data_IF_856837684634
#
_entry.id   IF_856837684634
#
_cell.length_a   1.000
_cell.length_b   1.000
_cell.length_c   1.000
_cell.angle_alpha   90.00
_cell.angle_beta   90.00
_cell.angle_gamma   90.00
#
_symmetry.space_group_name_H-M   'P 1'
#
loop_
_entity.id
_entity.type
_entity.pdbx_description
1 polymer ?
#
# COMPACT_ATOMS: atom_id res chain seq x y z
N UNK A 1 -1.87 -27.74 -10.53
CA UNK A 1 -0.69 -27.15 -9.34
C UNK A 1 -0.97 -25.82 -9.62
N UNK A 2 -2.00 -24.76 -8.69
CA UNK A 2 -1.97 -23.74 -8.87
C UNK A 2 -1.24 -22.74 -8.57
N UNK A 3 -1.25 -22.06 -9.57
CA UNK A 3 0.60 -20.96 -9.52
C UNK A 3 -0.15 -19.86 -8.55
N UNK A 4 0.18 -19.20 -7.54
CA UNK A 4 -0.01 -18.99 -6.54
C UNK A 4 0.14 -17.85 -6.89
N UNK A 5 0.71 -17.17 -8.21
CA UNK A 5 0.57 -15.95 -8.75
C UNK A 5 -0.90 -15.56 -9.34
N UNK A 6 -1.55 -16.51 -9.95
CA UNK A 6 -2.79 -16.34 -10.35
C UNK A 6 -4.15 -15.88 -9.13
N UNK A 7 -3.50 -17.09 -7.83
CA UNK A 7 -4.68 -16.61 -7.12
C UNK A 7 -4.51 -14.98 -6.46
N UNK A 8 -3.21 -14.43 -6.31
CA UNK A 8 -2.87 -12.94 -5.80
C UNK A 8 -3.77 -11.76 -7.15
N UNK A 9 -3.41 -12.48 -7.95
CA UNK A 9 -4.19 -11.52 -9.28
C UNK A 9 -5.47 -11.42 -9.08
N UNK A 10 -6.23 -12.78 -8.77
CA UNK A 10 -7.48 -12.82 -8.48
C UNK A 10 -8.02 -11.61 -7.28
N UNK A 11 -7.28 -12.17 -6.31
CA UNK A 11 -7.36 -11.04 -4.86
C UNK A 11 -7.28 -9.88 -5.30
N UNK A 12 -6.41 -9.53 -6.24
CA UNK A 12 -5.88 -7.81 -6.40
C UNK A 12 -7.02 -7.37 -7.08
N UNK A 13 -7.54 -7.84 -8.09
CA UNK A 13 -8.72 -7.71 -9.08
C UNK A 13 -9.86 -7.56 -7.92
N UNK A 14 -10.44 -8.22 -7.42
CA UNK A 14 -11.39 -8.41 -6.75
C UNK A 14 -11.44 -7.27 -5.91
N UNK A 15 -10.45 -7.30 -4.68
CA UNK A 15 -9.99 -5.64 -4.00
C UNK A 15 -10.41 -4.50 -4.92
N UNK A 16 -10.02 -4.77 -6.62
CA UNK A 16 -9.74 -3.47 -6.84
C UNK A 16 -11.33 -2.62 -7.54
N UNK A 17 -11.91 -4.59 -7.82
CA UNK A 17 -13.56 -4.15 -8.25
C UNK A 17 -14.47 -3.50 -7.27
N UNK A 18 -14.01 -4.24 -5.98
CA UNK A 18 -14.72 -3.78 -4.59
C UNK A 18 -14.34 -2.59 -3.90
N UNK A 19 -13.43 -1.87 -3.93
CA UNK A 19 -12.99 -0.46 -3.69
C UNK A 19 -13.86 0.63 -4.76
N UNK A 20 -13.95 0.00 -6.24
CA UNK A 20 -14.74 1.05 -7.07
C UNK A 20 -16.10 0.96 -7.06
N UNK A 21 -16.22 -0.57 -6.79
CA UNK A 21 -17.86 -0.42 -6.44
C UNK A 21 -18.48 0.06 -4.74
N UNK A 22 -17.96 0.02 -3.63
CA UNK A 22 -17.87 0.90 -2.47
C UNK A 22 -17.94 2.37 -2.88
N UNK A 23 -17.25 3.07 -3.77
CA UNK A 23 -17.27 4.20 -4.30
C UNK A 23 -18.67 4.95 -5.20
N UNK A 24 -18.72 4.11 -6.04
CA UNK A 24 -20.30 3.96 -6.96
C UNK A 24 -21.33 4.15 -6.27
N UNK A 25 -21.30 3.28 -5.01
CA UNK A 25 -22.49 3.18 -4.08
C UNK A 25 -22.69 4.20 -2.87
N UNK A 26 -21.56 5.19 -2.90
CA UNK A 26 -21.96 6.53 -2.47
C UNK A 26 -23.00 7.37 -3.13
N UNK A 27 -23.41 8.70 -2.79
CA UNK A 27 -24.05 9.81 -3.15
C UNK A 27 -22.57 10.53 -3.99
N UNK A 28 -22.73 11.29 -5.11
CA UNK A 28 -21.85 11.68 -5.55
C UNK A 28 -21.10 12.66 -4.97
N UNK A 29 -21.54 13.27 -4.13
CA UNK A 29 -20.76 14.40 -3.50
C UNK A 29 -19.80 13.42 -2.11
N UNK A 30 -20.07 12.39 -1.46
CA UNK A 30 -19.28 12.01 -0.60
C UNK A 30 -18.65 10.63 -1.21
N UNK A 31 -17.96 10.69 -3.20
CA UNK A 31 -17.43 9.98 -3.30
C UNK A 31 -15.82 10.83 -3.50
N UNK A 32 -15.25 9.37 -2.42
CA UNK A 32 -13.92 10.48 -1.74
C UNK A 32 -12.68 9.77 -2.87
N UNK A 33 -13.01 8.67 -3.81
CA UNK A 33 -11.89 7.78 -4.36
C UNK A 33 -10.58 7.50 -3.50
N UNK A 34 -10.48 7.54 -1.98
CA UNK A 34 -9.45 6.50 -1.23
C UNK A 34 -10.28 6.07 -0.28
N UNK A 35 -9.88 5.14 0.46
CA UNK A 35 -10.12 4.61 1.62
C UNK A 35 -9.64 3.27 2.07
N UNK A 36 -10.40 2.57 2.54
CA UNK A 36 -9.96 0.89 2.70
C UNK A 36 -11.02 0.01 2.21
N UNK A 37 -10.85 -1.52 1.75
CA UNK A 37 -11.47 -2.30 1.50
C UNK A 37 -10.77 -3.51 2.13
N UNK A 38 -11.95 -4.15 2.75
CA UNK A 38 -11.00 -4.93 3.57
C UNK A 38 -9.76 -4.87 4.32
N UNK A 39 -9.99 -3.59 4.72
CA UNK A 39 -8.28 -3.39 5.35
C UNK A 39 -7.27 -2.89 4.78
N UNK A 40 -7.41 -3.23 3.41
CA UNK A 40 -6.40 -2.95 1.85
C UNK A 40 -6.68 -1.68 1.88
N UNK A 41 -5.52 -0.61 2.33
CA UNK A 41 -6.27 0.59 1.61
C UNK A 41 -5.86 1.00 0.32
N UNK A 42 -6.88 1.98 -0.51
CA UNK A 42 -6.85 1.92 -1.63
C UNK A 42 -6.96 3.88 -2.18
N UNK A 43 -6.58 4.51 -3.47
CA UNK A 43 -6.31 5.46 -3.29
C UNK A 43 -6.27 5.77 -5.07
N UNK A 44 -7.35 6.51 -5.56
CA UNK A 44 -7.74 6.62 -6.93
C UNK A 44 -7.41 7.84 -7.42
N UNK A 45 -7.15 8.95 -6.63
CA UNK A 45 -6.53 10.17 -6.97
C UNK A 45 -5.51 10.20 -7.29
N UNK A 46 -4.69 11.22 -8.10
CA UNK A 46 -3.66 11.67 -8.76
C UNK A 46 -2.97 11.80 -7.84
N UNK A 47 -1.52 11.09 -7.62
CA UNK A 47 -0.40 11.51 -6.73
C UNK A 47 0.16 12.71 -6.77
N UNK A 48 0.34 12.91 -5.49
CA UNK A 48 1.46 14.50 -5.29
C UNK A 48 2.81 13.68 -4.82
N UNK A 49 4.11 14.42 -5.55
CA UNK A 49 5.32 14.65 -5.08
C UNK A 49 5.48 14.45 -3.01
N UNK A 50 4.56 15.01 -3.12
CA UNK A 50 4.70 15.29 -1.51
C UNK A 50 4.31 13.61 -0.90
N UNK A 51 2.99 13.07 -1.24
CA UNK A 51 2.37 12.20 -0.84
C UNK A 51 3.68 10.81 -1.30
N UNK A 52 4.06 10.86 -2.99
CA UNK A 52 4.80 9.57 -3.02
C UNK A 52 6.21 9.90 -1.64
N UNK A 53 7.02 10.99 -1.79
CA UNK A 53 7.78 11.35 -0.29
C UNK A 53 7.71 10.33 0.78
N UNK A 54 6.10 10.96 1.48
CA UNK A 54 5.63 10.80 2.50
C UNK A 54 5.02 9.20 2.41
N UNK A 55 4.89 8.40 1.59
CA UNK A 55 4.90 7.17 1.46
C UNK A 55 5.93 6.15 1.24
N UNK A 56 6.68 6.68 0.48
CA UNK A 56 8.03 5.51 0.40
C UNK A 56 9.22 6.02 0.92
N UNK A 57 9.31 7.30 1.44
CA UNK A 57 10.45 7.57 2.32
C UNK A 57 10.11 8.80 3.11
N UNK A 58 9.74 8.52 4.28
CA UNK A 58 9.18 9.03 5.36
C UNK A 58 10.00 8.82 6.79
N UNK A 59 11.14 9.62 6.93
CA UNK A 59 12.13 9.00 8.05
C UNK A 59 11.15 9.62 9.63
N UNK A 60 10.38 10.61 9.62
CA UNK A 60 9.24 10.82 10.27
C UNK A 60 8.66 10.01 11.05
N UNK A 61 8.03 8.98 10.06
CA UNK A 61 6.81 7.88 10.17
C UNK A 61 7.88 6.99 10.65
N UNK A 62 7.74 5.89 12.04
CA UNK A 62 7.83 5.11 12.22
C UNK A 62 7.45 3.56 11.19
N UNK A 63 6.42 3.64 10.97
CA UNK A 63 5.32 2.51 10.19
C UNK A 63 6.28 2.27 9.19
N UNK A 64 6.39 0.70 8.79
CA UNK A 64 7.10 0.36 7.43
C UNK A 64 5.71 0.01 6.33
N UNK A 65 4.88 -0.05 6.97
CA UNK A 65 3.54 -0.18 5.54
C UNK A 65 3.17 0.74 5.33
N UNK A 66 2.44 1.79 4.68
CA UNK A 66 2.33 2.71 4.28
C UNK A 66 0.75 2.89 3.55
N UNK A 67 -0.03 3.78 3.35
CA UNK A 67 -0.76 3.84 2.68
C UNK A 67 -0.28 4.37 1.31
N UNK A 68 -1.02 3.42 0.25
CA UNK A 68 0.13 3.60 -0.96
C UNK A 68 -0.52 4.95 -1.79
N UNK A 69 0.42 5.71 -2.81
CA UNK A 69 -0.45 6.49 -3.39
C UNK A 69 -1.09 6.78 -4.26
N UNK A 70 -0.64 5.50 -4.94
CA UNK A 70 -2.18 5.52 -6.29
C UNK A 70 -2.69 3.83 -6.43
N UNK A 71 -3.75 3.55 -6.64
CA UNK A 71 -4.07 2.12 -7.06
C UNK A 71 -4.52 1.61 -5.34
N UNK A 72 -4.72 -0.25 -5.09
CA UNK A 72 -4.74 -0.34 -4.37
C UNK A 72 -3.66 -1.52 -3.23
N UNK A 73 -3.81 -1.32 -2.06
CA UNK A 73 -2.74 -2.06 -1.41
C UNK A 73 -1.71 -1.38 -0.58
N UNK A 74 -0.93 -1.61 -0.20
CA UNK A 74 0.62 -0.49 0.84
C UNK A 74 1.59 -0.50 -0.19
N UNK A 75 1.96 1.39 0.33
CA UNK A 75 3.03 1.46 0.11
C UNK A 75 4.53 0.86 1.15
N UNK A 76 5.24 0.64 0.81
CA UNK A 76 6.85 0.18 1.70
C UNK A 76 7.58 1.74 1.99
N UNK A 77 7.66 2.37 3.11
CA UNK A 77 8.61 2.84 3.43
C UNK A 77 10.18 2.59 3.69
N UNK A 78 10.63 2.91 2.71
CA UNK A 78 11.76 2.44 2.54
C UNK A 78 12.67 2.93 3.85
N UNK A 79 12.50 4.06 4.28
CA UNK A 79 13.69 4.82 5.42
C UNK A 79 13.63 3.90 6.62
N UNK A 80 12.73 3.30 7.14
CA UNK A 80 12.48 2.41 7.47
C UNK A 80 12.84 0.85 7.78
N UNK A 81 12.81 0.22 6.32
CA UNK A 81 13.20 -0.76 6.06
C UNK A 81 14.17 -0.98 5.79
N UNK A 82 15.21 0.33 5.50
CA UNK A 82 16.75 -0.78 4.87
C UNK A 82 17.76 -0.78 6.15
N UNK A 83 17.49 0.20 7.20
CA UNK A 83 18.23 0.64 8.11
C UNK A 83 17.60 -1.04 8.85
N UNK A 84 16.81 -1.40 9.28
CA UNK A 84 16.51 -2.61 10.05
C UNK A 84 17.30 -3.96 8.99
N UNK A 85 17.27 -3.89 7.97
CA UNK A 85 17.57 -5.04 7.10
C UNK A 85 18.56 -4.49 7.65
N UNK A 86 20.22 -3.50 7.11
CA UNK A 86 21.34 -3.81 7.50
C UNK A 86 21.33 -3.99 8.93
N UNK A 87 20.79 -3.76 9.73
CA UNK A 87 21.35 -4.38 11.10
C UNK A 87 20.66 -6.17 11.56
N UNK A 88 20.38 -6.36 10.40
CA UNK A 88 19.49 -7.76 10.74
C UNK A 88 21.04 -8.38 9.85
N UNK A 89 21.57 -8.05 8.89
CA UNK A 89 22.21 -8.60 8.20
C UNK A 89 23.83 -8.47 8.65
N UNK A 90 24.19 -7.59 9.61
CA UNK A 90 25.04 -7.22 10.16
C UNK A 90 25.52 -8.36 11.49
N UNK A 91 24.46 -8.72 12.02
CA UNK A 91 23.95 -9.76 12.98
C UNK A 91 24.13 -10.85 13.01
N UNK A 92 23.83 -11.13 11.60
CA UNK A 92 23.78 -12.66 10.94
C UNK A 92 25.40 -12.98 10.26
N UNK A 93 26.38 -12.20 9.94
CA UNK A 93 27.48 -11.61 9.95
C UNK A 93 28.78 -11.97 10.72
N UNK A 94 28.01 -11.58 12.26
CA UNK A 94 29.05 -11.55 13.26
C UNK A 94 28.55 -12.91 14.23
N UNK A 95 27.62 -13.95 13.51
CA UNK A 95 27.67 -15.48 13.80
C UNK A 95 28.12 -16.48 13.11
#
# INVERSE_FOLDING_TARGET
>A
MFRLGRLVRLVALLLTLAAVAQELNKPEADRTWHGRVAGVPYDFRWPTWRRIRDAYWNPGDARIFTDRVIGVGWAINLAQVLPRMRNAYLRLSER
#
